data_IF_551069948465
#
_entry.id   IF_551069948465
#
_cell.length_a   1.000
_cell.length_b   1.000
_cell.length_c   1.000
_cell.angle_alpha   90.00
_cell.angle_beta   90.00
_cell.angle_gamma   90.00
#
_symmetry.space_group_name_H-M   'P 1'
#
loop_
_entity.id
_entity.type
_entity.pdbx_description
1 polymer ?
#
# COMPACT_ATOMS: atom_id res chain seq x y z
N UNK A 1 54.08 40.64 -16.06
CA UNK A 1 54.01 39.67 -15.23
C UNK A 1 52.64 38.79 -16.30
N UNK A 2 52.70 37.25 -16.96
CA UNK A 2 51.41 36.94 -17.09
C UNK A 2 51.06 35.60 -16.13
N UNK A 3 50.29 35.64 -15.55
CA UNK A 3 49.90 34.72 -14.80
C UNK A 3 48.76 33.88 -15.59
N UNK A 4 49.25 32.35 -15.90
CA UNK A 4 48.62 31.31 -16.41
C UNK A 4 47.61 30.67 -15.23
N UNK A 5 46.28 30.60 -15.36
CA UNK A 5 45.48 29.37 -14.39
C UNK A 5 45.25 28.33 -15.26
N UNK A 6 45.20 27.08 -15.15
CA UNK A 6 45.13 26.00 -15.58
C UNK A 6 44.33 25.47 -14.93
N UNK A 7 43.05 25.85 -15.22
CA UNK A 7 41.48 24.55 -14.92
C UNK A 7 41.83 23.18 -15.03
N UNK A 8 42.31 22.46 -14.42
CA UNK A 8 41.94 20.59 -14.12
C UNK A 8 40.60 20.35 -14.02
N UNK A 9 39.77 19.90 -15.14
CA UNK A 9 38.55 18.93 -15.23
C UNK A 9 38.88 18.04 -14.78
N UNK A 10 38.37 17.07 -14.00
CA UNK A 10 38.15 16.00 -12.80
C UNK A 10 36.79 15.33 -14.04
N UNK A 11 37.33 14.30 -14.17
CA UNK A 11 36.53 12.99 -14.83
C UNK A 11 34.93 12.39 -13.67
N UNK A 12 33.94 13.25 -13.93
CA UNK A 12 32.73 12.75 -13.07
C UNK A 12 32.43 11.29 -13.44
N UNK A 13 33.01 10.38 -12.75
CA UNK A 13 32.79 8.75 -12.68
C UNK A 13 31.22 8.66 -12.70
N UNK A 14 30.61 8.58 -13.50
CA UNK A 14 28.90 7.69 -13.69
C UNK A 14 28.92 6.55 -13.06
N UNK A 15 27.99 6.99 -11.79
CA UNK A 15 27.80 5.34 -11.47
C UNK A 15 26.72 4.60 -12.06
N UNK A 16 26.82 3.41 -11.78
CA UNK A 16 26.00 2.64 -12.93
C UNK A 16 24.38 2.96 -12.19
N UNK A 17 23.33 3.25 -12.70
CA UNK A 17 22.08 3.48 -12.84
C UNK A 17 21.98 1.85 -12.62
N UNK A 18 21.58 1.20 -11.25
CA UNK A 18 20.47 0.02 -11.42
C UNK A 18 19.45 0.43 -12.00
N UNK A 19 19.06 -0.53 -13.73
CA UNK A 19 17.93 -1.02 -13.89
C UNK A 19 16.95 -1.69 -13.13
N UNK A 20 16.07 -1.11 -12.80
CA UNK A 20 14.45 -1.67 -12.02
C UNK A 20 14.77 -2.91 -12.98
N UNK A 21 14.90 -3.86 -12.38
CA UNK A 21 14.52 -4.95 -12.77
C UNK A 21 13.09 -4.87 -13.05
N UNK A 22 12.33 -4.94 -14.27
CA UNK A 22 10.99 -5.60 -14.39
C UNK A 22 10.55 -6.83 -13.69
N UNK A 23 10.16 -6.61 -12.64
CA UNK A 23 9.56 -7.78 -11.17
C UNK A 23 8.45 -8.53 -12.63
N UNK A 24 8.56 -9.34 -13.15
CA UNK A 24 7.30 -10.30 -13.33
C UNK A 24 6.21 -9.88 -12.43
N UNK A 25 4.76 -10.31 -13.41
CA UNK A 25 3.56 -9.90 -12.42
C UNK A 25 3.42 -11.18 -11.56
N UNK A 26 3.58 -10.51 -9.75
CA UNK A 26 3.99 -11.40 -9.40
C UNK A 26 2.64 -11.90 -9.13
N UNK A 27 2.24 -12.86 -8.81
CA UNK A 27 0.75 -13.50 -8.70
C UNK A 27 0.90 -14.12 -7.17
N UNK A 28 -0.07 -13.88 -6.07
CA UNK A 28 -0.57 -14.08 -4.75
C UNK A 28 -0.89 -15.52 -4.82
N UNK A 29 -0.83 -16.21 -3.65
CA UNK A 29 -1.56 -17.60 -3.29
C UNK A 29 -2.97 -17.37 -3.28
N UNK A 30 -3.36 -17.97 -3.84
CA UNK A 30 -5.06 -18.26 -3.63
C UNK A 30 -5.78 -17.65 -2.43
N UNK A 31 -6.67 -16.74 -2.43
CA UNK A 31 -7.75 -16.98 -1.03
C UNK A 31 -9.09 -16.57 -1.40
N UNK A 32 -9.63 -17.02 -0.25
CA UNK A 32 -11.12 -17.03 -0.29
C UNK A 32 -11.94 -16.70 0.88
N UNK A 33 -12.89 -16.34 1.03
CA UNK A 33 -13.64 -16.00 1.82
C UNK A 33 -13.70 -14.71 2.52
N UNK A 34 -13.61 -13.89 1.67
CA UNK A 34 -12.81 -12.45 1.65
C UNK A 34 -14.57 -11.51 1.95
N UNK A 35 -13.60 -10.82 3.41
CA UNK A 35 -14.30 -9.62 3.86
C UNK A 35 -13.96 -8.72 4.22
N UNK A 36 -14.61 -7.25 4.54
CA UNK A 36 -13.86 -6.01 4.94
C UNK A 36 -14.71 -6.08 6.08
N UNK A 37 -14.22 -5.08 7.13
CA UNK A 37 -15.01 -3.77 8.29
C UNK A 37 -14.37 -2.80 7.87
N UNK A 38 -14.93 -1.85 7.54
CA UNK A 38 -14.67 -0.02 8.08
C UNK A 38 -15.02 0.24 9.31
N UNK A 39 -13.78 0.66 9.31
CA UNK A 39 -13.98 1.47 10.88
C UNK A 39 -14.24 3.07 11.53
N UNK A 40 -14.94 3.53 11.70
CA UNK A 40 -15.07 5.15 12.13
C UNK A 40 -15.62 5.30 12.73
N UNK A 41 -15.05 6.50 13.82
CA UNK A 41 -15.25 6.87 14.71
C UNK A 41 -15.20 8.40 14.18
N UNK A 42 -15.63 9.29 16.10
CA UNK A 42 -15.84 10.19 15.88
C UNK A 42 -13.80 10.78 16.09
N UNK A 43 -12.90 10.02 17.08
CA UNK A 43 -11.71 9.83 17.34
C UNK A 43 -11.13 9.90 16.01
N UNK A 44 -11.27 8.73 14.94
CA UNK A 44 -10.22 8.72 13.85
C UNK A 44 -11.04 9.72 13.29
N UNK A 45 -12.19 10.54 12.92
CA UNK A 45 -12.48 11.66 11.83
C UNK A 45 -11.99 13.11 12.27
N UNK A 46 -11.86 12.98 13.65
CA UNK A 46 -11.14 14.32 13.38
C UNK A 46 -9.57 14.07 13.40
N UNK A 47 -9.18 12.56 13.25
CA UNK A 47 -7.21 12.68 12.56
C UNK A 47 -7.90 12.43 11.07
N UNK A 48 -8.87 12.71 10.41
CA UNK A 48 -9.02 12.25 9.41
C UNK A 48 -8.44 10.95 8.57
N UNK A 49 -8.74 10.28 9.44
CA UNK A 49 -8.56 8.60 9.59
C UNK A 49 -9.95 7.72 9.55
N UNK A 50 -9.76 6.66 8.56
CA UNK A 50 -10.72 5.50 8.37
C UNK A 50 -9.60 4.21 8.52
N UNK A 51 -10.19 3.63 9.56
CA UNK A 51 -9.25 1.97 9.52
C UNK A 51 -10.19 0.66 8.91
N UNK A 52 -9.24 0.13 7.82
CA UNK A 52 -9.55 -0.94 6.84
C UNK A 52 -8.91 -2.14 7.73
N UNK A 53 -9.92 -3.09 7.65
CA UNK A 53 -9.50 -4.62 8.12
C UNK A 53 -10.40 -5.04 6.78
N UNK A 54 -8.94 -6.16 6.22
CA UNK A 54 -9.82 -7.52 5.37
C UNK A 54 -9.27 -8.78 5.79
N UNK A 55 -10.03 -9.35 5.66
CA UNK A 55 -9.86 -10.56 6.50
C UNK A 55 -10.46 -12.07 5.11
N UNK A 56 -9.58 -12.70 4.92
CA UNK A 56 -9.69 -14.04 4.06
C UNK A 56 -8.84 -15.06 4.27
N UNK A 57 -9.04 -16.42 3.45
CA UNK A 57 -9.12 -17.83 4.31
C UNK A 57 -7.58 -17.85 3.36
N UNK A 58 -6.48 -18.51 3.40
CA UNK A 58 -5.33 -18.62 2.92
C UNK A 58 -5.14 -20.46 3.07
N UNK A 59 -4.54 -21.22 2.14
CA UNK A 59 -4.82 -22.64 2.08
C UNK A 59 -3.44 -23.06 2.34
N UNK A 60 -2.23 -22.29 2.67
CA UNK A 60 -0.80 -22.69 3.10
C UNK A 60 0.01 -21.45 3.51
N UNK A 61 1.10 -22.11 3.40
CA UNK A 61 2.29 -20.84 3.52
C UNK A 61 2.94 -19.88 2.19
N UNK A 62 2.08 -20.01 1.18
CA UNK A 62 2.63 -19.78 -0.03
C UNK A 62 2.47 -18.11 0.35
N UNK A 63 3.54 -16.91 -0.03
CA UNK A 63 2.75 -15.57 0.04
C UNK A 63 1.90 -15.47 -0.48
N UNK A 64 1.15 -14.22 0.11
CA UNK A 64 -0.61 -13.60 -0.43
C UNK A 64 0.22 -11.80 -0.96
N UNK A 65 -0.15 -11.85 -1.83
CA UNK A 65 0.58 -10.42 -2.50
C UNK A 65 -0.83 -9.65 -2.35
N UNK A 66 -0.73 -8.20 -1.37
CA UNK A 66 -2.20 -7.31 -1.43
C UNK A 66 -2.31 -6.11 -1.84
N UNK A 67 -2.66 -5.42 -3.34
CA UNK A 67 -2.32 -4.12 -3.72
C UNK A 67 -3.43 -3.47 -3.47
N UNK A 68 -3.30 -2.08 -3.40
CA UNK A 68 -4.37 -1.16 -3.76
C UNK A 68 -4.04 -0.52 -4.86
N UNK A 69 -4.96 -0.25 -5.86
CA UNK A 69 -5.59 0.28 -6.79
C UNK A 69 -5.11 1.95 -6.41
N UNK A 70 -4.00 2.06 -7.95
CA UNK A 70 -3.38 3.53 -8.15
C UNK A 70 -4.19 4.78 -8.59
N UNK A 71 -5.31 4.16 -8.78
CA UNK A 71 -6.50 5.35 -9.36
C UNK A 71 -7.91 5.00 -9.49
N UNK A 72 -8.79 5.67 -9.70
CA UNK A 72 -10.29 5.29 -9.30
C UNK A 72 -10.99 5.30 -10.67
N UNK A 73 -11.44 4.77 -11.23
CA UNK A 73 -12.71 4.43 -12.43
C UNK A 73 -13.16 5.61 -12.32
N UNK A 74 -13.11 6.58 -13.68
CA UNK A 74 -14.27 8.08 -14.07
C UNK A 74 -12.70 9.18 -13.31
N UNK A 75 -12.06 9.23 -12.69
CA UNK A 75 -10.47 9.67 -12.63
C UNK A 75 -9.35 9.60 -13.37
N UNK A 76 -9.04 9.86 -14.50
CA UNK A 76 -8.27 9.05 -15.58
C UNK A 76 -6.45 9.81 -15.07
N UNK A 77 -6.72 10.05 -13.82
CA UNK A 77 -5.02 10.22 -13.22
C UNK A 77 -4.37 9.20 -12.37
N UNK A 78 -3.32 9.19 -12.05
CA UNK A 78 -2.78 8.25 -11.04
C UNK A 78 -2.04 9.12 -10.06
N UNK A 79 -2.83 8.28 -8.45
CA UNK A 79 -2.74 8.95 -7.33
C UNK A 79 -2.10 8.49 -6.45
N UNK A 80 -1.90 7.10 -6.55
CA UNK A 80 -0.70 6.35 -5.73
C UNK A 80 -1.00 6.45 -4.01
N UNK A 81 -2.63 5.69 -3.95
CA UNK A 81 -3.50 6.05 -2.45
C UNK A 81 -3.12 4.90 -1.43
N UNK A 82 -2.07 4.01 -1.87
CA UNK A 82 -1.08 3.12 -1.09
C UNK A 82 -0.37 3.90 -0.21
N UNK A 83 -0.10 5.48 -0.53
CA UNK A 83 0.99 6.68 0.32
C UNK A 83 0.03 7.16 1.38
N UNK A 84 -1.51 6.82 1.78
CA UNK A 84 -1.82 7.46 2.43
C UNK A 84 -2.59 6.11 3.58
N UNK A 85 -1.69 4.79 3.56
CA UNK A 85 -2.11 3.88 3.75
C UNK A 85 -0.59 4.13 5.47
N UNK A 86 -0.80 3.83 6.53
CA UNK A 86 -0.39 3.75 7.83
C UNK A 86 -0.90 2.88 8.60
N UNK A 87 0.43 2.56 9.65
CA UNK A 87 -0.43 1.32 10.40
C UNK A 87 -0.47 -0.32 10.20
N UNK A 88 0.47 -0.49 8.68
CA UNK A 88 0.06 -1.86 8.17
C UNK A 88 0.23 -3.23 8.82
N UNK A 89 -0.65 -3.60 9.17
CA UNK A 89 -0.46 -4.88 10.11
C UNK A 89 -1.34 -6.04 9.29
N UNK A 90 -0.45 -7.49 9.81
CA UNK A 90 -0.76 -8.64 9.17
C UNK A 90 -0.76 -9.55 10.48
N UNK A 91 -1.92 -10.33 11.13
CA UNK A 91 -2.49 -11.41 11.90
C UNK A 91 -3.27 -12.66 11.46
N UNK A 92 -2.74 -13.85 11.92
CA UNK A 92 -2.94 -15.15 11.51
C UNK A 92 -3.69 -16.03 13.00
N UNK A 93 -4.83 -15.80 13.43
CA UNK A 93 -5.25 -16.75 14.64
C UNK A 93 -4.57 -15.65 15.89
N UNK A 94 -4.54 -14.36 15.82
CA UNK A 94 -4.10 -13.59 16.87
C UNK A 94 -2.50 -13.70 17.28
N UNK A 95 -1.50 -14.25 16.19
CA UNK A 95 -0.39 -13.70 15.96
C UNK A 95 0.14 -12.98 14.58
N UNK A 96 0.86 -11.77 15.16
CA UNK A 96 1.51 -11.03 13.91
C UNK A 96 2.05 -11.89 12.81
N UNK A 97 2.11 -11.23 11.52
CA UNK A 97 2.55 -12.09 10.59
C UNK A 97 3.59 -11.27 10.06
N UNK A 98 4.68 -12.30 9.53
CA UNK A 98 5.86 -11.18 8.81
C UNK A 98 4.98 -10.59 7.51
N UNK A 99 5.39 -9.25 7.14
CA UNK A 99 5.28 -8.93 6.04
C UNK A 99 6.28 -7.68 5.57
N UNK A 100 6.28 -7.13 4.32
CA UNK A 100 6.84 -6.43 3.09
C UNK A 100 5.85 -5.58 2.39
N UNK A 101 6.16 -4.64 1.80
CA UNK A 101 6.45 -4.16 0.64
C UNK A 101 7.27 -4.29 -0.89
N UNK A 102 6.86 -4.78 -1.92
CA UNK A 102 7.40 -5.52 -3.01
C UNK A 102 7.83 -4.52 -4.15
N UNK A 103 6.25 -3.47 -3.83
CA UNK A 103 6.88 -2.16 -4.99
C UNK A 103 5.89 -0.98 -3.76
N UNK A 104 5.91 0.62 -4.69
CA UNK A 104 4.89 1.50 -3.89
C UNK A 104 3.39 1.49 -3.21
N UNK A 105 2.56 0.16 -3.62
CA UNK A 105 1.16 -0.37 -3.72
C UNK A 105 1.29 -1.31 -3.60
N UNK A 106 2.24 -3.01 -3.28
CA UNK A 106 1.69 -3.80 -3.14
C UNK A 106 2.83 -4.20 -1.62
N UNK A 107 1.74 -5.05 -0.68
CA UNK A 107 2.46 -5.75 0.41
C UNK A 107 2.47 -7.16 -0.02
N UNK A 108 3.39 -7.81 0.55
CA UNK A 108 3.50 -9.00 0.67
C UNK A 108 3.38 -9.30 1.98
N UNK A 109 2.06 -9.98 2.69
CA UNK A 109 2.34 -11.44 3.73
C UNK A 109 2.69 -12.51 3.88
N UNK A 110 3.29 -13.10 5.04
CA UNK A 110 3.37 -14.28 4.92
C UNK A 110 2.63 -15.17 6.09
N UNK A 111 1.65 -16.00 5.11
CA UNK A 111 1.02 -17.09 6.42
C UNK A 111 2.01 -18.02 7.02
N UNK A 112 1.51 -18.40 8.23
CA UNK A 112 2.27 -19.57 8.97
C UNK A 112 1.84 -21.00 8.79
N UNK A 113 0.13 -21.40 7.79
CA UNK A 113 -0.58 -22.24 7.73
C UNK A 113 -1.88 -21.86 6.92
N UNK A 114 -2.33 -23.19 6.70
CA UNK A 114 -4.11 -22.79 6.81
C UNK A 114 -4.62 -22.15 7.56
N UNK A 115 -5.63 -21.12 7.47
CA UNK A 115 -5.97 -20.51 8.23
C UNK A 115 -6.79 -18.78 7.58
N UNK A 116 -7.55 -18.44 8.74
CA UNK A 116 -8.10 -16.99 8.52
C UNK A 116 -6.83 -16.14 8.73
N UNK A 117 -6.71 -15.19 7.74
CA UNK A 117 -5.44 -13.97 7.91
C UNK A 117 -6.50 -12.59 8.27
N UNK A 118 -5.94 -11.39 9.09
CA UNK A 118 -6.39 -10.10 8.55
C UNK A 118 -5.63 -9.21 8.65
N UNK A 119 -6.04 -8.37 7.95
CA UNK A 119 -4.74 -7.49 7.56
C UNK A 119 -5.54 -6.19 7.85
N UNK A 120 -4.64 -5.47 8.38
CA UNK A 120 -5.53 -3.81 9.03
C UNK A 120 -4.25 -2.85 8.49
N UNK A 121 -5.27 -2.10 8.27
CA UNK A 121 -4.33 -0.11 8.65
C UNK A 121 -5.21 1.03 8.36
N UNK A 122 -4.83 1.92 8.90
CA UNK A 122 -5.37 3.23 8.57
C UNK A 122 -4.87 4.16 7.31
N UNK A 123 -6.19 4.86 7.18
CA UNK A 123 -6.26 5.31 5.46
C UNK A 123 -6.02 6.40 6.12
N UNK A 124 -5.03 7.90 5.41
CA UNK A 124 -5.60 8.99 5.45
C UNK A 124 -6.39 9.62 4.53
N UNK A 125 -7.91 10.11 4.91
CA UNK A 125 -8.96 10.45 4.11
C UNK A 125 -9.03 12.20 4.38
N UNK A 126 -8.07 12.68 3.54
CA UNK A 126 -7.98 14.36 3.70
C UNK A 126 -8.25 14.64 2.63
N UNK A 127 -8.76 14.28 1.58
CA UNK A 127 -8.80 14.49 0.38
C UNK A 127 -10.78 14.31 -0.20
N UNK A 128 -11.47 15.95 -0.33
CA UNK A 128 -12.38 15.93 -0.89
C UNK A 128 -12.93 16.05 -2.59
N UNK A 129 -12.28 14.78 -3.01
CA UNK A 129 -12.48 14.89 -4.57
C UNK A 129 -13.54 13.57 -5.16
N UNK A 130 -14.00 12.88 -6.27
CA UNK A 130 -14.37 11.93 -6.30
C UNK A 130 -13.37 10.91 -6.18
N UNK A 131 -12.28 10.68 -6.27
CA UNK A 131 -11.34 9.42 -6.90
C UNK A 131 -10.87 9.72 -5.47
N UNK A 132 -11.06 10.17 -4.46
CA UNK A 132 -10.30 9.96 -2.80
C UNK A 132 -11.51 10.05 -1.27
N UNK A 133 -10.85 9.66 -0.57
CA UNK A 133 -11.84 9.67 0.55
C UNK A 133 -11.30 11.12 1.68
N UNK A 134 -12.55 11.06 2.17
CA UNK A 134 -12.52 12.16 3.35
C UNK A 134 -13.42 12.05 4.29
N UNK A 135 -12.72 12.65 4.99
CA UNK A 135 -13.23 12.42 6.72
C UNK A 135 -12.80 13.30 7.48
N UNK A 136 -13.98 13.83 8.50
CA UNK A 136 -14.31 14.28 10.03
C UNK A 136 -14.88 13.97 10.74
N UNK A 137 -15.27 15.06 11.29
CA UNK A 137 -15.58 14.29 13.21
C UNK A 137 -16.68 13.31 13.13
N UNK A 138 -17.58 13.27 12.04
CA UNK A 138 -19.22 13.45 12.08
C UNK A 138 -19.65 12.39 10.22
N UNK A 139 -18.82 13.06 9.84
CA UNK A 139 -18.72 12.26 8.55
C UNK A 139 -18.02 11.59 7.47
N UNK A 140 -18.11 10.83 6.77
CA UNK A 140 -16.87 10.00 6.05
C UNK A 140 -17.63 9.34 4.64
N UNK A 141 -17.07 9.76 4.10
CA UNK A 141 -16.97 9.63 2.42
C UNK A 141 -15.73 8.88 2.31
N UNK A 142 -15.78 7.34 1.43
CA UNK A 142 -14.60 6.85 0.97
C UNK A 142 -14.87 6.25 0.16
N UNK A 143 -13.86 6.03 -1.11
CA UNK A 143 -13.92 5.23 -2.31
C UNK A 143 -13.08 3.68 -1.68
N UNK A 144 -13.86 2.26 -2.19
CA UNK A 144 -13.51 1.21 -2.04
C UNK A 144 -11.49 0.75 -2.55
N UNK A 145 -11.36 1.71 -4.01
CA UNK A 145 -10.42 1.49 -4.34
C UNK A 145 -9.04 2.63 -3.29
N UNK A 146 -9.38 2.86 -2.44
CA UNK A 146 -8.85 3.58 -1.23
C UNK A 146 -8.48 2.52 -0.13
N UNK A 147 -9.58 1.81 0.07
CA UNK A 147 -9.62 1.05 1.52
C UNK A 147 -9.80 -0.70 0.95
N UNK A 148 -9.92 -1.00 0.14
CA UNK A 148 -10.24 -2.81 -0.17
C UNK A 148 -8.78 -3.17 -0.87
N UNK A 149 -7.89 -3.62 -0.64
CA UNK A 149 -6.61 -3.91 -1.37
C UNK A 149 -7.13 -5.32 -1.98
N UNK A 150 -6.60 -5.63 -3.08
CA UNK A 150 -6.89 -6.93 -3.85
C UNK A 150 -5.97 -7.88 -3.88
N UNK A 151 -6.00 -9.36 -4.02
CA UNK A 151 -5.05 -10.01 -4.27
C UNK A 151 -4.18 -10.04 -5.76
N UNK A 152 -3.38 -9.89 -6.10
CA UNK A 152 -2.73 -9.85 -7.61
C UNK A 152 -2.52 -10.93 -8.15
N UNK A 153 -3.08 -10.84 -9.10
CA UNK A 153 -3.58 -12.36 -10.33
C UNK A 153 -4.15 -13.04 -9.94
#
# INVERSE_FOLDING_TARGET
MRTKIILLLAPVLAAPVSRASAQGLATSAPITAISYDVTFTRANGERRQVTSAMTFTVGGTEPVLLSLPEWTPGAYEIDNFARNVANFSAEESGTSLSWDKVDPDTWRVRPRGVGQVTVRFDYLADSLDNANSWARADFLLFNGTNLFPYAEG
#
